data_IF_088967913927
#
_entry.id   IF_088967913927
#
_cell.length_a   1.000
_cell.length_b   1.000
_cell.length_c   1.000
_cell.angle_alpha   90.00
_cell.angle_beta   90.00
_cell.angle_gamma   90.00
#
_symmetry.space_group_name_H-M   'P 1'
#
loop_
_entity.id
_entity.type
_entity.pdbx_description
1 polymer ?
#
# COMPACT_ATOMS: atom_id res chain seq x y z
N UNK A 1 -10.35 -11.48 -4.65
CA UNK A 1 -10.20 -9.72 -4.44
C UNK A 1 -10.08 -9.34 -5.94
N UNK A 2 -11.52 -8.38 -5.69
CA UNK A 2 -12.13 -7.56 -6.29
C UNK A 2 -11.23 -6.84 -7.30
N UNK A 3 -9.97 -6.45 -7.08
CA UNK A 3 -9.30 -5.55 -7.67
C UNK A 3 -7.96 -6.41 -8.64
N UNK A 4 -8.04 -7.46 -8.05
CA UNK A 4 -7.19 -8.50 -9.25
C UNK A 4 -6.14 -8.65 -9.19
N UNK A 5 -5.37 -8.18 -8.04
CA UNK A 5 -4.27 -8.55 -7.22
C UNK A 5 -4.73 -10.09 -6.24
N UNK A 6 -3.30 -11.09 -6.94
CA UNK A 6 -3.06 -12.66 -6.79
C UNK A 6 -3.34 -12.49 -4.71
N UNK A 7 -3.92 -13.57 -4.57
CA UNK A 7 -3.95 -13.77 -3.60
C UNK A 7 -2.62 -14.81 -3.39
N UNK A 8 -1.59 -14.14 -3.27
CA UNK A 8 -0.09 -14.96 -3.11
C UNK A 8 0.56 -13.92 -1.67
N UNK A 9 2.04 -14.17 -1.47
CA UNK A 9 2.31 -13.55 -0.80
C UNK A 9 2.78 -12.31 -0.85
N UNK A 10 3.13 -12.00 -2.33
CA UNK A 10 3.67 -11.10 -2.95
C UNK A 10 2.48 -10.00 -3.68
N UNK A 11 1.21 -10.76 -3.79
CA UNK A 11 0.00 -9.74 -3.86
C UNK A 11 -0.38 -9.36 -3.07
N UNK A 12 -0.26 -9.91 -1.01
CA UNK A 12 -0.48 -9.41 0.15
C UNK A 12 0.46 -8.38 0.22
N UNK A 13 1.79 -8.45 -0.13
CA UNK A 13 3.21 -6.97 0.26
C UNK A 13 2.50 -5.82 -0.83
N UNK A 14 2.09 -6.38 -1.91
CA UNK A 14 1.92 -5.43 -3.13
C UNK A 14 0.53 -4.51 -2.31
N UNK A 15 0.06 -5.05 -1.88
CA UNK A 15 -1.70 -4.37 -1.32
C UNK A 15 -1.33 -3.76 0.01
N UNK A 16 0.20 -4.30 0.99
CA UNK A 16 0.50 -3.47 2.41
C UNK A 16 0.97 -1.87 1.86
N UNK A 17 1.71 -2.51 0.86
CA UNK A 17 2.79 -0.97 0.27
C UNK A 17 2.05 0.43 -0.29
N UNK A 18 1.03 -0.17 -0.96
CA UNK A 18 -0.19 0.65 -1.14
C UNK A 18 -0.69 1.22 -0.22
N UNK A 19 -1.49 0.34 0.74
CA UNK A 19 -1.78 1.06 1.93
C UNK A 19 -1.23 2.01 3.09
N UNK A 20 0.15 1.32 3.05
CA UNK A 20 1.51 1.84 3.72
C UNK A 20 1.67 3.40 3.08
N UNK A 21 1.83 3.39 1.38
CA UNK A 21 2.44 4.42 0.59
C UNK A 21 1.15 5.67 1.14
N UNK A 22 -0.35 5.29 0.84
CA UNK A 22 -0.98 6.21 1.24
C UNK A 22 -1.23 7.21 2.28
N UNK A 23 -1.14 6.17 3.84
CA UNK A 23 -0.84 6.56 4.88
C UNK A 23 0.01 7.59 5.52
N UNK A 24 1.82 6.93 5.23
CA UNK A 24 2.60 7.63 5.19
C UNK A 24 2.63 8.87 4.28
N UNK A 25 2.04 9.85 3.06
CA UNK A 25 1.99 10.40 2.14
C UNK A 25 1.29 11.33 2.98
N UNK A 26 0.20 10.51 3.54
CA UNK A 26 -0.42 11.87 4.02
C UNK A 26 -0.27 12.67 5.47
N UNK A 27 1.01 11.51 6.19
CA UNK A 27 1.55 11.59 7.03
C UNK A 27 3.14 13.14 7.10
N UNK A 28 3.38 12.81 5.75
CA UNK A 28 4.11 13.49 5.57
C UNK A 28 3.64 14.85 5.38
N UNK A 29 2.73 15.36 5.44
CA UNK A 29 1.79 16.89 4.77
C UNK A 29 1.50 17.15 6.49
N UNK A 30 1.75 16.46 7.23
CA UNK A 30 0.74 16.55 8.36
C UNK A 30 2.04 18.03 9.62
N UNK A 31 1.58 18.31 10.57
CA UNK A 31 2.73 19.04 11.41
C UNK A 31 3.31 18.01 12.24
N UNK A 32 4.02 18.41 13.44
CA UNK A 32 4.75 17.38 14.32
C UNK A 32 3.84 17.04 15.18
N UNK A 33 3.30 15.77 15.67
CA UNK A 33 5.11 14.35 15.66
C UNK A 33 3.95 13.48 14.25
N UNK A 34 3.49 13.74 13.33
CA UNK A 34 3.11 12.98 12.66
C UNK A 34 4.11 12.34 11.73
N UNK A 35 5.84 12.58 11.81
CA UNK A 35 7.34 12.52 11.10
C UNK A 35 7.13 11.09 12.06
N UNK A 36 7.23 10.88 13.55
CA UNK A 36 7.42 9.64 14.32
C UNK A 36 6.00 9.21 14.39
N UNK A 37 4.76 9.15 14.13
CA UNK A 37 4.04 8.17 13.40
C UNK A 37 4.46 7.60 12.18
N UNK A 38 5.16 8.04 11.11
CA UNK A 38 5.55 7.68 10.13
C UNK A 38 6.16 6.65 10.72
N UNK A 39 7.26 6.75 10.98
CA UNK A 39 8.55 5.94 11.67
C UNK A 39 7.91 4.78 12.45
N UNK A 40 7.12 5.12 13.31
CA UNK A 40 6.19 4.01 14.36
C UNK A 40 5.59 2.91 13.63
N UNK A 41 4.92 3.43 12.56
CA UNK A 41 3.91 2.59 11.44
C UNK A 41 4.95 1.57 10.58
N UNK A 42 5.77 2.16 10.20
CA UNK A 42 6.91 1.66 9.23
C UNK A 42 7.42 0.41 10.42
N UNK A 43 8.24 1.13 11.19
CA UNK A 43 8.68 -0.34 12.11
C UNK A 43 7.85 -1.44 12.45
N UNK A 44 6.64 -1.07 12.60
CA UNK A 44 5.36 -1.91 13.15
C UNK A 44 5.32 -2.80 11.59
N UNK A 45 5.33 -2.16 10.42
CA UNK A 45 5.01 -3.12 9.23
C UNK A 45 6.01 -4.07 9.04
N UNK A 46 7.69 -3.55 9.17
CA UNK A 46 8.45 -4.44 9.30
C UNK A 46 8.62 -5.25 9.79
N UNK A 47 8.35 -5.34 11.05
CA UNK A 47 8.14 -6.35 12.31
C UNK A 47 7.38 -7.45 11.95
N UNK A 48 5.72 -6.50 11.31
CA UNK A 48 4.91 -7.94 10.99
C UNK A 48 5.85 -8.57 10.05
N UNK A 49 5.96 -8.28 8.94
CA UNK A 49 6.80 -8.51 7.70
C UNK A 49 7.69 -9.64 8.39
N UNK A 50 8.72 -9.54 8.96
CA UNK A 50 9.34 -10.46 9.63
C UNK A 50 9.56 -11.34 10.11
N UNK A 51 8.02 -11.06 10.57
CA UNK A 51 7.10 -12.44 11.74
C UNK A 51 6.45 -13.32 10.94
N UNK A 52 6.29 -12.82 9.38
CA UNK A 52 5.54 -13.36 8.53
C UNK A 52 6.43 -14.24 7.68
N UNK A 53 7.65 -14.21 7.56
CA UNK A 53 8.65 -15.08 7.35
C UNK A 53 9.18 -16.18 8.40
N UNK A 54 9.31 -15.45 9.65
CA UNK A 54 9.21 -16.95 10.39
C UNK A 54 8.62 -17.95 10.89
N UNK A 55 7.42 -17.27 10.43
CA UNK A 55 6.06 -18.10 10.75
C UNK A 55 5.72 -19.08 9.55
N UNK A 56 6.47 -18.69 8.25
CA UNK A 56 6.00 -18.95 7.02
C UNK A 56 7.21 -20.43 6.58
N UNK A 57 8.29 -20.56 7.82
CA UNK A 57 9.31 -21.28 7.89
C UNK A 57 10.54 -21.15 7.44
N UNK A 58 10.80 -19.34 6.95
CA UNK A 58 12.08 -19.21 6.75
C UNK A 58 13.18 -19.16 7.87
N UNK A 59 14.30 -19.62 7.69
CA UNK A 59 15.01 -20.02 8.90
C UNK A 59 16.33 -18.57 9.49
N UNK A 60 16.13 -18.56 10.55
CA UNK A 60 16.44 -16.91 11.10
C UNK A 60 17.80 -16.27 10.26
N UNK A 61 18.83 -17.68 9.84
CA UNK A 61 19.96 -17.14 8.96
C UNK A 61 19.21 -16.23 7.79
N UNK A 62 18.51 -16.92 7.13
CA UNK A 62 17.79 -16.45 5.87
C UNK A 62 17.29 -15.49 5.82
N UNK A 63 16.38 -14.76 7.34
CA UNK A 63 15.72 -13.67 7.57
C UNK A 63 16.01 -12.42 7.05
N UNK A 64 17.45 -11.97 7.57
CA UNK A 64 17.72 -11.00 7.54
C UNK A 64 18.20 -10.37 5.81
N UNK A 65 18.22 -11.41 4.87
CA UNK A 65 18.71 -11.01 3.71
C UNK A 65 17.36 -11.38 3.02
N UNK A 66 16.30 -12.02 3.40
CA UNK A 66 14.58 -12.06 2.93
C UNK A 66 14.40 -10.52 3.09
N UNK A 67 14.99 -10.00 4.51
CA UNK A 67 14.08 -8.40 4.91
C UNK A 67 14.89 -7.31 4.25
N UNK A 68 16.03 -7.83 3.70
CA UNK A 68 16.67 -6.54 3.08
C UNK A 68 16.33 -6.27 1.88
N UNK A 69 15.82 -7.31 0.93
CA UNK A 69 14.93 -7.07 -0.78
C UNK A 69 13.86 -6.63 -0.17
N UNK A 70 13.01 -6.99 0.96
CA UNK A 70 11.63 -6.25 1.29
C UNK A 70 11.73 -5.15 1.40
N UNK A 71 12.78 -4.52 2.01
CA UNK A 71 12.91 -3.13 2.29
C UNK A 71 13.17 -2.11 0.86
N UNK A 72 13.88 -2.85 0.03
CA UNK A 72 14.49 -2.32 -1.03
C UNK A 72 13.17 -2.12 -2.40
N UNK A 73 12.84 -3.50 -1.97
CA UNK A 73 11.06 -3.48 -2.93
C UNK A 73 10.30 -1.99 -2.33
N UNK A 74 9.91 -2.21 -1.20
CA UNK A 74 9.32 -0.91 -0.47
C UNK A 74 8.95 0.42 -0.94
N UNK A 75 10.33 0.72 -0.55
CA UNK A 75 10.71 2.29 -0.88
C UNK A 75 11.04 2.76 -2.22
N UNK A 76 11.12 1.52 -2.96
CA UNK A 76 11.52 1.63 -4.60
C UNK A 76 9.76 1.64 -4.93
N UNK A 77 9.08 0.75 -4.09
CA UNK A 77 7.19 1.63 -4.49
C UNK A 77 6.78 2.57 -4.08
N UNK A 78 7.12 3.13 -2.83
CA UNK A 78 6.86 4.51 -2.18
C UNK A 78 7.43 5.60 -3.07
N UNK A 79 7.85 5.54 -3.82
CA UNK A 79 9.12 6.19 -4.84
C UNK A 79 7.97 6.68 -5.85
N UNK A 80 8.00 5.06 -6.52
CA UNK A 80 7.57 5.18 -7.35
C UNK A 80 5.98 5.63 -7.84
N UNK A 81 5.07 5.29 -7.05
CA UNK A 81 4.00 5.44 -6.28
C UNK A 81 3.44 6.90 -6.37
N UNK A 82 4.59 7.62 -5.31
CA UNK A 82 5.10 9.30 -5.30
C UNK A 82 5.20 9.61 -6.23
N UNK A 83 5.91 9.44 -7.10
CA UNK A 83 6.24 10.38 -8.72
C UNK A 83 4.95 9.97 -9.13
N UNK A 84 4.68 9.03 -9.32
CA UNK A 84 3.27 8.97 -9.76
C UNK A 84 2.02 9.37 -9.63
N UNK A 85 1.31 9.87 -9.00
CA UNK A 85 0.80 10.41 -8.22
C UNK A 85 1.04 12.23 -8.24
N UNK A 86 2.45 12.80 -8.13
CA UNK A 86 2.92 13.91 -8.46
C UNK A 86 2.70 14.29 -10.35
N UNK A 87 2.39 13.56 -10.91
CA UNK A 87 2.49 13.58 -12.51
C UNK A 87 1.08 14.50 -12.65
N UNK A 88 1.37 15.11 -13.98
CA UNK A 88 0.03 15.87 -14.53
C UNK A 88 -0.69 14.56 -15.24
N UNK A 89 -0.11 13.62 -15.63
CA UNK A 89 -0.97 12.68 -16.53
C UNK A 89 -1.76 11.55 -15.45
N UNK A 90 -3.04 11.74 -15.29
CA UNK A 90 -3.08 10.79 -14.61
C UNK A 90 -3.40 8.99 -14.76
N UNK A 91 -2.31 8.73 -16.08
CA UNK A 91 -2.09 7.45 -16.74
C UNK A 91 -0.76 7.01 -16.13
N UNK A 92 0.14 7.58 -15.50
CA UNK A 92 1.29 7.82 -14.86
C UNK A 92 1.18 6.81 -13.48
N UNK A 93 -0.16 6.72 -13.23
CA UNK A 93 -0.56 5.99 -11.54
C UNK A 93 -1.05 4.50 -12.30
N UNK A 94 -1.59 4.63 -12.99
CA UNK A 94 -1.86 3.33 -13.94
C UNK A 94 -0.62 2.73 -14.23
N UNK A 95 0.69 2.85 -15.40
CA UNK A 95 1.61 2.34 -15.78
C UNK A 95 2.27 2.34 -13.89
N UNK A 96 2.66 2.69 -13.03
CA UNK A 96 3.47 2.35 -11.88
C UNK A 96 2.45 1.33 -11.28
N UNK A 97 1.48 0.83 -11.04
CA UNK A 97 0.43 0.14 -10.62
C UNK A 97 0.84 -1.32 -11.91
N UNK A 98 0.79 -1.44 -13.14
CA UNK A 98 0.91 -2.28 -14.01
C UNK A 98 1.98 -3.05 -13.83
N UNK A 99 3.01 -2.13 -13.70
CA UNK A 99 4.73 -2.68 -13.55
C UNK A 99 4.63 -3.33 -12.09
N UNK A 100 4.10 -2.97 -11.06
CA UNK A 100 4.69 -3.34 -9.77
C UNK A 100 3.76 -4.10 -8.93
N UNK A 101 2.17 -3.64 -8.62
CA UNK A 101 1.28 -4.50 -8.04
C UNK A 101 0.58 -5.33 -8.79
N UNK A 102 0.19 -5.23 -10.35
CA UNK A 102 -0.99 -5.64 -11.59
C UNK A 102 -0.62 -5.90 -12.75
N UNK A 103 0.14 -7.29 -12.62
CA UNK A 103 0.61 -7.53 -14.60
C UNK A 103 -0.78 -8.15 -14.56
N UNK A 104 -1.68 -8.55 -14.22
CA UNK A 104 -2.71 -9.16 -14.26
C UNK A 104 -3.99 -8.72 -13.50
N UNK A 105 -4.00 -7.45 -12.98
CA UNK A 105 -4.85 -7.11 -12.66
C UNK A 105 -5.60 -5.43 -13.05
N UNK A 106 -7.16 -4.93 -13.17
CA UNK A 106 -7.61 -3.84 -13.49
C UNK A 106 -6.81 -2.88 -12.70
N UNK A 107 -5.61 -2.47 -13.47
CA UNK A 107 -4.38 -0.49 -13.37
C UNK A 107 -5.67 -0.09 -12.99
N UNK A 108 -6.93 0.33 -13.93
CA UNK A 108 -7.57 1.43 -13.70
C UNK A 108 -8.65 1.77 -12.68
N UNK A 109 -8.95 0.36 -12.04
CA UNK A 109 -9.86 0.06 -11.33
C UNK A 109 -9.31 0.56 -10.00
N UNK A 110 -7.75 0.10 -10.09
CA UNK A 110 -6.79 0.34 -8.37
C UNK A 110 -6.40 1.61 -8.49
N UNK A 111 -6.03 2.14 -10.08
CA UNK A 111 -5.92 3.55 -9.68
C UNK A 111 -6.98 4.97 -9.14
N UNK A 112 -7.99 4.15 -9.70
CA UNK A 112 -9.22 4.59 -9.19
C UNK A 112 -9.75 5.05 -7.76
N UNK A 113 -9.61 3.47 -7.03
CA UNK A 113 -9.26 2.72 -5.53
C UNK A 113 -8.33 3.87 -4.76
N UNK A 114 -7.28 4.29 -5.45
CA UNK A 114 -6.50 4.70 -4.43
C UNK A 114 -6.35 6.16 -4.86
N UNK A 115 -6.97 7.08 -5.85
CA UNK A 115 -6.81 8.50 -5.79
C UNK A 115 -8.30 8.86 -5.01
N UNK A 116 -9.43 8.00 -4.72
CA UNK A 116 -10.43 7.56 -3.76
C UNK A 116 -9.85 7.44 -2.87
N UNK A 117 -9.38 6.74 -1.82
CA UNK A 117 -8.43 6.33 -0.75
C UNK A 117 -7.43 8.16 -0.53
N UNK A 118 -6.99 8.09 -1.18
CA UNK A 118 -5.94 9.92 -1.11
C UNK A 118 -6.79 10.46 -0.90
N UNK A 119 -8.06 11.25 -1.67
CA UNK A 119 -8.92 12.20 -1.33
C UNK A 119 -9.70 11.82 -0.05
N UNK A 120 -9.63 10.96 0.29
CA UNK A 120 -10.67 10.72 1.60
C UNK A 120 -9.19 11.00 2.85
N UNK A 121 -8.06 10.32 2.89
CA UNK A 121 -7.28 10.36 3.71
C UNK A 121 -6.69 12.41 3.97
N UNK A 122 -6.37 12.66 2.94
CA UNK A 122 -6.35 14.17 2.72
C UNK A 122 -6.82 14.95 3.63
N UNK A 123 -8.22 14.46 4.07
CA UNK A 123 -9.08 15.53 4.78
C UNK A 123 -8.88 14.74 6.14
N UNK A 124 -8.13 13.73 6.86
CA UNK A 124 -7.63 13.86 8.05
C UNK A 124 -6.66 14.30 9.06
N UNK A 125 -6.47 14.50 9.66
CA UNK A 125 -5.35 14.97 10.91
C UNK A 125 -4.71 13.95 11.40
N UNK A 126 -4.04 14.24 12.24
CA UNK A 126 -3.39 12.85 13.32
C UNK A 126 -4.35 12.54 14.01
N UNK A 127 -5.12 13.06 14.76
CA UNK A 127 -6.17 12.42 16.16
C UNK A 127 -7.11 11.85 14.98
N UNK A 128 -7.59 12.22 13.86
CA UNK A 128 -8.42 11.18 13.05
C UNK A 128 -7.52 9.97 12.43
N UNK A 129 -6.39 9.90 12.09
CA UNK A 129 -5.93 8.76 11.52
C UNK A 129 -5.12 7.76 12.71
N UNK A 130 -5.14 8.13 13.81
CA UNK A 130 -5.08 7.29 14.86
C UNK A 130 -6.29 7.10 15.95
N UNK A 131 -7.45 7.70 15.54
CA UNK A 131 -8.86 7.12 16.05
C UNK A 131 -9.73 6.21 15.24
N UNK A 132 -9.65 6.48 13.79
CA UNK A 132 -10.49 6.11 13.09
C UNK A 132 -10.52 4.64 12.82
N UNK A 133 -11.24 4.35 13.05
CA UNK A 133 -11.86 2.34 12.33
C UNK A 133 -11.26 1.47 10.90
N UNK A 134 -12.01 3.11 10.03
CA UNK A 134 -11.89 2.79 9.10
C UNK A 134 -11.14 4.29 8.21
N UNK A 135 -9.92 3.74 7.59
CA UNK A 135 -9.09 4.79 7.05
C UNK A 135 -9.28 5.02 5.70
N UNK A 136 -9.64 3.76 5.11
CA UNK A 136 -9.48 3.38 3.65
C UNK A 136 -11.54 3.42 3.25
N UNK A 137 -11.92 3.49 1.95
CA UNK A 137 -12.67 3.57 1.40
C UNK A 137 -12.79 1.79 1.35
N UNK A 138 -14.11 1.27 1.25
CA UNK A 138 -14.41 -0.18 0.77
C UNK A 138 -14.28 -0.60 -1.00
N UNK A 139 -13.18 -1.20 -0.76
CA UNK A 139 -12.48 -1.80 -2.23
C UNK A 139 -14.18 -2.49 -2.96
N UNK A 140 -14.49 -1.68 -3.94
CA UNK A 140 -15.89 -2.29 -4.66
C UNK A 140 -15.19 -2.69 -6.02
N UNK A 141 -15.40 -3.89 -5.83
CA UNK A 141 -15.05 -4.56 -7.53
C UNK A 141 -16.11 -4.36 -8.36
N UNK A 142 -16.16 -4.74 -9.58
CA UNK A 142 -17.14 -4.94 -10.42
C UNK A 142 -17.78 -5.89 -9.93
N UNK A 143 -19.17 -5.82 -9.44
CA UNK A 143 -20.51 -7.14 -9.34
C UNK A 143 -20.51 -7.91 -10.68
N UNK A 144 -20.20 -9.06 -9.65
CA UNK A 144 -20.48 -10.69 -10.55
C UNK A 144 -21.96 -10.44 -11.86
N UNK A 145 -21.58 -10.80 -12.89
CA UNK A 145 -23.04 -10.09 -13.92
C UNK A 145 -24.13 -10.90 -13.46
N UNK A 146 -24.82 -10.81 -12.81
CA UNK A 146 -26.37 -11.48 -12.39
C UNK A 146 -26.36 -12.63 -13.11
N UNK A 147 -26.39 -13.91 -12.65
CA UNK A 147 -26.95 -14.76 -13.40
C UNK A 147 -28.41 -15.37 -13.89
N UNK A 148 -28.51 -14.06 -14.67
CA UNK A 148 -29.68 -14.60 -16.16
C UNK A 148 -30.26 -16.14 -16.34
#
# INVERSE_FOLDING_TARGET
MDGGIPDSFEGRFESLALHMFLVLRRLRELPPPSDDLAQDLTDCCFDYLELGFRNGGVSDIAVPKRMKKIGQMFYGRLQAYGTAFSEADPAALEEALRRNAAPSADAALLADYLRTAQAQLAGYDLDLILEKVTLFPIFCGKEPPDEA
#
